data_IF_791403410173
#
_entry.id   IF_791403410173
#
_cell.length_a   1.000
_cell.length_b   1.000
_cell.length_c   1.000
_cell.angle_alpha   90.00
_cell.angle_beta   90.00
_cell.angle_gamma   90.00
#
_symmetry.space_group_name_H-M   'P 1'
#
loop_
_entity.id
_entity.type
_entity.pdbx_description
1 polymer ?
#
# COMPACT_ATOMS: atom_id res chain seq x y z
N UNK A 1 -8.19 -3.89 -33.96
CA UNK A 1 -7.28 -4.56 -32.96
C UNK A 1 -7.52 -4.41 -30.91
N UNK A 2 -8.41 -5.81 -30.76
CA UNK A 2 -8.16 -5.55 -29.57
C UNK A 2 -6.90 -6.06 -28.57
N UNK A 3 -6.76 -5.90 -27.60
CA UNK A 3 -7.16 -6.44 -26.27
C UNK A 3 -6.75 -5.73 -24.99
N UNK A 4 -7.72 -4.92 -24.55
CA UNK A 4 -7.92 -5.04 -23.14
C UNK A 4 -8.55 -6.05 -22.15
N UNK A 5 -7.23 -6.27 -21.76
CA UNK A 5 -6.96 -7.73 -20.84
C UNK A 5 -8.19 -6.95 -19.73
N UNK A 6 -9.45 -8.40 -19.38
CA UNK A 6 -10.14 -7.48 -17.93
C UNK A 6 -9.41 -8.43 -16.81
N UNK A 7 -8.98 -7.61 -16.38
CA UNK A 7 -9.15 -8.42 -14.69
C UNK A 7 -10.43 -8.76 -13.74
N UNK A 8 -10.44 -9.65 -13.74
CA UNK A 8 -11.44 -10.69 -12.93
C UNK A 8 -11.83 -10.64 -11.45
N UNK A 9 -11.48 -9.85 -10.00
CA UNK A 9 -12.07 -10.63 -9.59
C UNK A 9 -12.10 -8.89 -8.52
N UNK A 10 -13.62 -9.13 -8.24
CA UNK A 10 -14.34 -7.64 -7.30
C UNK A 10 -14.59 -6.89 -8.51
N UNK A 11 -16.19 -6.88 -8.68
CA UNK A 11 -16.81 -6.01 -9.58
C UNK A 11 -16.75 -4.72 -8.98
N UNK A 12 -15.55 -4.05 -8.65
CA UNK A 12 -15.28 -2.49 -8.43
C UNK A 12 -13.97 -1.49 -9.08
N UNK A 13 -14.23 -1.10 -10.66
CA UNK A 13 -13.24 -0.69 -10.87
C UNK A 13 -13.03 0.53 -10.18
N UNK A 14 -11.77 0.48 -9.84
CA UNK A 14 -11.14 1.75 -8.99
C UNK A 14 -10.92 3.31 -10.13
N UNK A 15 -11.60 4.00 -9.79
CA UNK A 15 -11.74 5.18 -10.57
C UNK A 15 -10.20 5.38 -10.78
N UNK A 16 -8.94 5.54 -9.93
CA UNK A 16 -8.18 5.64 -10.42
C UNK A 16 -7.31 4.74 -11.19
N UNK A 17 -8.00 3.17 -12.15
CA UNK A 17 -7.28 2.53 -12.48
C UNK A 17 -5.97 1.49 -12.10
N UNK A 18 -6.38 1.30 -10.76
CA UNK A 18 -5.41 0.86 -10.11
C UNK A 18 -5.34 -0.69 -10.38
N UNK A 19 -4.67 -1.70 -10.32
CA UNK A 19 -4.74 -3.26 -10.28
C UNK A 19 -4.35 -4.16 -8.97
N UNK A 20 -5.68 -4.52 -8.64
CA UNK A 20 -6.07 -4.74 -7.34
C UNK A 20 -5.65 -5.87 -6.82
N UNK A 21 -5.41 -7.10 -8.05
CA UNK A 21 -5.04 -8.24 -7.83
C UNK A 21 -3.10 -8.08 -7.14
N UNK A 22 -2.71 -6.91 -7.86
CA UNK A 22 -1.16 -7.25 -7.82
C UNK A 22 -1.21 -5.63 -6.41
N UNK A 23 -1.72 -5.04 -6.26
CA UNK A 23 -1.90 -4.28 -5.04
C UNK A 23 -1.84 -5.01 -4.07
N UNK A 24 -2.81 -6.21 -3.54
CA UNK A 24 -3.43 -6.91 -2.57
C UNK A 24 -2.04 -7.75 -1.96
N UNK A 25 -1.13 -8.32 -3.20
CA UNK A 25 -0.05 -9.12 -2.93
C UNK A 25 0.66 -8.63 -2.15
N UNK A 26 1.10 -7.35 -2.76
CA UNK A 26 2.12 -6.26 -2.51
C UNK A 26 1.60 -5.86 -0.65
N UNK A 27 0.49 -5.68 -0.10
CA UNK A 27 0.18 -4.97 0.70
C UNK A 27 -0.06 -6.07 2.01
N UNK A 28 -0.46 -7.21 1.50
CA UNK A 28 -0.51 -8.51 2.55
C UNK A 28 0.80 -8.47 3.16
N UNK A 29 2.33 -8.76 2.11
CA UNK A 29 3.52 -8.51 2.46
C UNK A 29 3.81 -7.64 3.49
N UNK A 30 3.43 -6.22 3.06
CA UNK A 30 3.72 -5.46 3.69
C UNK A 30 3.38 -4.91 5.07
N UNK A 31 2.03 -5.65 4.96
CA UNK A 31 1.16 -5.87 6.30
C UNK A 31 2.07 -6.94 7.22
N UNK A 32 2.38 -7.81 6.99
CA UNK A 32 2.65 -8.92 7.73
C UNK A 32 4.21 -8.73 8.63
N UNK A 33 5.08 -7.80 7.36
CA UNK A 33 6.40 -7.50 7.93
C UNK A 33 6.16 -6.47 8.47
N UNK A 34 5.31 -5.33 8.90
CA UNK A 34 4.94 -4.74 9.72
C UNK A 34 4.50 -4.96 11.18
N UNK A 35 3.70 -6.23 10.95
CA UNK A 35 2.83 -6.50 12.54
C UNK A 35 4.16 -7.45 13.21
N UNK A 36 5.34 -8.00 12.22
CA UNK A 36 6.20 -8.65 12.54
C UNK A 36 7.77 -7.56 13.47
N UNK A 37 7.36 -6.35 13.10
CA UNK A 37 8.24 -5.18 13.27
C UNK A 37 10.04 -5.59 12.27
N UNK A 38 9.96 -6.05 10.96
CA UNK A 38 11.07 -6.50 10.05
C UNK A 38 10.75 -5.75 9.11
N UNK A 39 12.23 -5.22 8.70
CA UNK A 39 12.34 -3.60 7.95
C UNK A 39 11.66 -2.63 8.49
N UNK A 40 11.24 -1.90 9.79
CA UNK A 40 10.91 -0.95 9.41
C UNK A 40 11.65 0.63 9.04
N UNK A 41 12.79 0.03 9.27
CA UNK A 41 14.21 1.04 9.11
C UNK A 41 14.09 1.21 7.74
N UNK A 42 13.55 0.41 6.86
CA UNK A 42 14.08 -0.18 5.35
C UNK A 42 12.76 1.01 4.91
N UNK A 43 12.46 1.34 3.51
CA UNK A 43 11.72 1.77 2.59
C UNK A 43 10.66 0.93 2.52
N UNK A 44 9.24 1.27 2.81
CA UNK A 44 8.33 0.35 2.49
C UNK A 44 8.13 -0.13 1.31
N UNK A 45 8.72 0.80 0.04
CA UNK A 45 8.28 0.69 -1.23
C UNK A 45 9.30 -0.09 -1.72
N UNK A 46 10.83 -0.80 -0.80
CA UNK A 46 11.48 -2.26 -1.55
C UNK A 46 10.33 -3.32 -1.29
N UNK A 47 8.81 -3.44 -0.39
CA UNK A 47 8.54 -4.44 -0.25
C UNK A 47 7.56 -4.85 -1.99
N UNK A 48 7.36 -3.68 -2.44
CA UNK A 48 6.35 -3.71 -3.97
C UNK A 48 7.28 -3.66 -4.78
N UNK A 49 7.12 -4.73 -6.17
CA UNK A 49 7.98 -5.07 -7.56
C UNK A 49 7.78 -3.75 -8.33
N UNK A 50 6.80 -2.51 -8.16
CA UNK A 50 6.66 -1.72 -8.57
C UNK A 50 7.16 -0.63 -8.05
N UNK A 51 7.73 0.22 -9.22
CA UNK A 51 7.47 1.53 -8.47
C UNK A 51 5.89 2.48 -8.04
N UNK A 52 6.31 2.16 -6.39
CA UNK A 52 5.13 3.14 -6.10
C UNK A 52 5.66 4.80 -5.56
N UNK A 53 4.96 5.69 -5.41
CA UNK A 53 4.88 6.60 -5.21
C UNK A 53 4.94 7.36 -3.96
N UNK A 54 6.04 8.15 -3.37
CA UNK A 54 5.97 8.19 -2.28
C UNK A 54 5.06 8.63 -1.07
N UNK A 55 4.81 8.26 0.08
CA UNK A 55 3.27 8.35 1.18
C UNK A 55 3.52 9.99 0.94
N UNK A 56 2.43 10.66 0.84
CA UNK A 56 1.58 11.68 1.11
C UNK A 56 1.76 12.13 2.49
N UNK A 57 1.94 11.26 3.08
CA UNK A 57 1.59 11.50 4.87
C UNK A 57 3.07 11.49 5.04
N UNK A 58 3.29 12.14 6.39
CA UNK A 58 4.63 12.19 7.22
C UNK A 58 4.62 10.61 7.85
N UNK A 59 5.87 10.59 8.54
CA UNK A 59 6.25 9.30 8.97
C UNK A 59 5.28 9.47 10.47
N UNK A 60 5.48 10.35 10.99
CA UNK A 60 4.84 10.30 12.82
C UNK A 60 3.68 10.91 12.41
N UNK A 61 2.92 10.53 11.68
CA UNK A 61 1.59 11.39 10.76
C UNK A 61 0.63 10.63 12.23
N UNK A 62 0.70 9.53 12.22
CA UNK A 62 -0.45 8.52 13.32
C UNK A 62 0.12 8.87 14.84
N UNK A 63 1.53 8.93 15.30
CA UNK A 63 2.12 9.61 16.15
C UNK A 63 1.75 10.81 16.47
N UNK A 64 1.77 11.75 15.62
CA UNK A 64 1.12 12.97 16.07
C UNK A 64 -0.61 13.49 16.11
N UNK A 65 -1.26 12.44 15.26
CA UNK A 65 -2.93 12.24 15.51
C UNK A 65 -3.47 11.43 16.89
N UNK A 66 -2.51 10.59 17.48
CA UNK A 66 -2.76 9.73 18.54
C UNK A 66 -1.95 11.39 20.18
N UNK A 67 -0.96 11.42 19.81
CA UNK A 67 -0.16 12.37 20.53
C UNK A 67 -1.36 13.61 21.04
N UNK A 68 -1.80 13.96 19.71
CA UNK A 68 -3.04 15.48 19.83
C UNK A 68 -3.83 14.54 20.68
N UNK A 69 -4.23 13.60 20.89
CA UNK A 69 -5.35 12.87 21.76
C UNK A 69 -5.20 13.07 23.47
N UNK A 70 -4.05 12.74 23.80
CA UNK A 70 -3.35 11.98 24.67
C UNK A 70 -2.31 13.46 25.93
N UNK A 71 -2.80 14.69 25.45
CA UNK A 71 -2.38 16.23 26.35
C UNK A 71 -4.28 16.49 27.38
#
# INVERSE_FOLDING_TARGET
MARRGGCRACGFPSPTGIDHDRLGKALNKALYNCMHGIGLEEDDRAWFDDRVPKPRVGRHFIAKALGARYD
#
